data_IF_098638231641
#
_entry.id   IF_098638231641
#
_cell.length_a   1.000
_cell.length_b   1.000
_cell.length_c   1.000
_cell.angle_alpha   90.00
_cell.angle_beta   90.00
_cell.angle_gamma   90.00
#
_symmetry.space_group_name_H-M   'P 1'
#
loop_
_entity.id
_entity.type
_entity.pdbx_description
1 polymer ?
#
# COMPACT_ATOMS: atom_id res chain seq x y z
N UNK A 1 -6.84 -17.35 -0.85
CA UNK A 1 -5.38 -16.78 0.53
C UNK A 1 -6.15 -15.01 -0.35
N UNK A 2 -6.11 -14.46 1.32
CA UNK A 2 -6.34 -12.91 0.81
C UNK A 2 -5.03 -12.48 0.66
N UNK A 3 -4.84 -10.92 0.66
CA UNK A 3 -4.24 -10.18 0.11
C UNK A 3 -2.61 -10.12 1.07
N UNK A 4 -3.14 -10.45 2.63
CA UNK A 4 -2.10 -9.81 3.68
C UNK A 4 -1.23 -11.47 3.53
N UNK A 5 -2.13 -12.62 3.26
CA UNK A 5 -1.18 -13.04 3.26
C UNK A 5 -0.97 -13.99 2.33
N UNK A 6 -1.11 -13.14 0.72
CA UNK A 6 -0.29 -13.23 -0.25
C UNK A 6 1.01 -12.49 0.15
N UNK A 7 0.66 -10.92 0.74
CA UNK A 7 2.08 -10.48 0.87
C UNK A 7 3.13 -11.25 1.77
N UNK A 8 2.73 -11.66 2.89
CA UNK A 8 3.00 -11.90 4.24
C UNK A 8 4.49 -13.39 3.28
N UNK A 9 3.44 -14.40 2.76
CA UNK A 9 4.31 -15.53 2.02
C UNK A 9 5.41 -14.98 1.20
N UNK A 10 5.00 -14.14 0.14
CA UNK A 10 5.92 -13.49 -1.08
C UNK A 10 7.02 -12.68 -0.43
N UNK A 11 6.83 -12.29 0.67
CA UNK A 11 7.91 -11.44 1.60
C UNK A 11 8.70 -12.00 2.50
N UNK A 12 7.97 -13.20 2.99
CA UNK A 12 8.64 -13.83 4.01
C UNK A 12 8.25 -13.11 5.22
N UNK A 13 7.70 -12.26 5.83
CA UNK A 13 7.14 -11.50 6.76
C UNK A 13 5.72 -11.84 7.75
N UNK A 14 5.95 -11.24 8.84
CA UNK A 14 4.98 -11.72 9.76
C UNK A 14 3.82 -10.70 8.95
N UNK A 15 2.38 -11.08 9.39
CA UNK A 15 1.05 -10.69 9.01
C UNK A 15 1.30 -9.50 9.29
N UNK A 16 1.65 -9.01 10.48
CA UNK A 16 1.40 -7.95 11.09
C UNK A 16 1.88 -6.89 10.38
N UNK A 17 3.44 -7.00 9.83
CA UNK A 17 3.96 -6.43 8.86
C UNK A 17 3.39 -5.93 7.36
N UNK A 18 2.85 -7.15 6.89
CA UNK A 18 2.14 -7.14 5.26
C UNK A 18 1.18 -6.53 6.12
N UNK A 19 0.42 -6.27 7.12
CA UNK A 19 -0.99 -5.45 6.98
C UNK A 19 -0.41 -3.64 7.21
N UNK A 20 0.49 -3.77 7.95
CA UNK A 20 1.35 -2.34 7.91
C UNK A 20 1.62 -1.63 6.23
N UNK A 21 2.39 -2.48 5.90
CA UNK A 21 2.78 -2.38 4.18
C UNK A 21 1.38 -1.98 3.56
N UNK A 22 0.43 -3.10 3.24
CA UNK A 22 -0.55 -2.78 2.49
C UNK A 22 -1.09 -1.40 2.63
N UNK A 23 -1.63 -1.20 4.42
CA UNK A 23 -2.17 -0.18 4.48
C UNK A 23 -1.19 1.01 4.02
N UNK A 24 0.13 1.27 4.03
CA UNK A 24 0.50 2.52 3.44
C UNK A 24 0.69 2.74 2.05
N UNK A 25 0.58 1.32 1.19
CA UNK A 25 0.12 1.75 -0.04
C UNK A 25 -1.00 1.65 -0.40
N UNK A 26 -1.89 1.25 0.49
CA UNK A 26 -3.37 2.13 0.28
C UNK A 26 -3.70 3.49 0.56
N UNK A 27 -3.18 4.09 1.09
CA UNK A 27 -2.95 5.25 1.96
C UNK A 27 -2.40 6.18 0.84
N UNK A 28 -1.11 5.64 0.27
CA UNK A 28 -0.89 6.53 -1.01
C UNK A 28 -2.01 6.18 -2.39
N UNK A 29 -2.82 4.81 -2.54
CA UNK A 29 -3.67 4.74 -3.34
C UNK A 29 -4.75 6.27 -3.28
N UNK A 30 -5.02 6.10 -2.38
CA UNK A 30 -6.69 6.94 -1.62
C UNK A 30 -6.15 8.36 -2.20
N UNK A 31 -4.89 8.82 -1.92
CA UNK A 31 -4.47 10.05 -2.22
C UNK A 31 -4.25 10.16 -3.81
N UNK A 32 -4.06 8.98 -4.67
CA UNK A 32 -4.04 9.43 -6.74
C UNK A 32 -5.12 8.81 -6.70
N UNK A 33 -6.26 8.26 -6.57
CA UNK A 33 -7.50 8.29 -7.35
C UNK A 33 -8.84 8.81 -6.73
N UNK A 34 -9.60 9.09 -7.10
CA UNK A 34 -11.02 9.68 -6.69
C UNK A 34 -11.63 8.53 -5.31
N UNK A 35 -12.65 9.78 -4.83
CA UNK A 35 -12.91 8.94 -3.87
C UNK A 35 -13.88 7.94 -4.04
N UNK A 36 -14.95 8.00 -4.88
CA UNK A 36 -15.42 7.16 -5.08
C UNK A 36 -15.15 5.65 -5.56
N UNK A 37 -13.84 5.92 -6.14
CA UNK A 37 -13.24 4.52 -6.48
C UNK A 37 -12.38 4.04 -5.77
N UNK A 38 -11.81 4.70 -4.69
CA UNK A 38 -11.19 4.10 -3.71
C UNK A 38 -11.94 3.81 -2.44
N UNK A 39 -13.26 4.06 -2.83
CA UNK A 39 -14.56 3.33 -1.91
C UNK A 39 -14.66 1.75 -2.56
N UNK A 40 -14.51 1.31 -3.72
CA UNK A 40 -14.47 0.04 -4.37
C UNK A 40 -13.32 -1.02 -3.78
N UNK A 41 -12.02 0.05 -3.55
CA UNK A 41 -11.14 -0.93 -3.14
C UNK A 41 -11.15 -1.46 -1.74
N UNK A 42 -11.87 -0.61 -0.52
CA UNK A 42 -12.09 -0.60 0.51
C UNK A 42 -13.28 -1.50 0.76
N UNK A 43 -13.92 -1.51 -0.26
CA UNK A 43 -15.00 -2.95 -0.45
C UNK A 43 -14.43 -3.95 -0.68
N UNK A 44 -13.44 -4.14 -1.39
CA UNK A 44 -13.22 -5.08 -1.93
C UNK A 44 -11.51 -6.06 -1.17
N UNK A 45 -11.09 -4.91 -0.07
CA UNK A 45 -9.99 -5.63 0.40
C UNK A 45 -10.76 -5.57 2.11
N UNK A 46 -10.92 -6.90 2.40
CA UNK A 46 -10.95 -6.64 3.83
C UNK A 46 -10.73 -6.25 4.92
N UNK A 47 -10.66 -5.13 6.15
CA UNK A 47 -9.93 -4.58 6.92
C UNK A 47 -8.84 -3.59 6.09
N UNK A 48 -9.80 -2.92 5.03
CA UNK A 48 -8.69 -2.19 4.74
C UNK A 48 -8.21 -0.56 5.27
N UNK A 49 -9.71 -0.25 5.91
CA UNK A 49 -9.31 0.69 6.90
C UNK A 49 -8.70 0.20 8.11
N UNK A 50 -8.83 -1.19 8.57
CA UNK A 50 -7.89 -1.04 10.06
C UNK A 50 -6.26 -0.97 9.73
N UNK A 51 -5.76 -1.73 8.01
CA UNK A 51 -4.63 -2.23 7.89
C UNK A 51 -3.93 -0.36 7.68
N UNK A 52 -4.61 0.29 7.16
CA UNK A 52 -4.27 2.23 6.89
C UNK A 52 -3.93 2.79 8.53
N UNK A 53 -4.85 2.30 9.69
CA UNK A 53 -4.67 3.03 10.36
C UNK A 53 -3.94 2.39 11.54
N UNK A 54 -3.34 0.97 11.34
CA UNK A 54 -1.92 0.49 11.89
C UNK A 54 -0.92 0.92 11.60
N UNK A 55 -1.02 1.07 9.77
CA UNK A 55 0.29 1.55 9.42
C UNK A 55 0.07 3.29 9.88
N UNK A 56 -0.47 4.06 9.98
CA UNK A 56 -0.86 5.40 10.70
C UNK A 56 -0.13 5.46 11.86
N UNK A 57 -0.55 4.23 13.02
CA UNK A 57 -0.14 4.52 14.43
C UNK A 57 1.31 3.57 14.78
N UNK A 58 1.82 3.05 13.19
CA UNK A 58 3.27 2.41 13.52
C UNK A 58 4.37 3.47 13.20
N UNK A 59 3.81 4.51 12.29
CA UNK A 59 4.63 5.56 11.66
C UNK A 59 4.51 6.83 12.77
N UNK A 60 3.80 6.98 13.24
CA UNK A 60 3.06 7.89 14.16
C UNK A 60 2.88 9.18 12.98
N UNK A 61 3.34 10.38 13.43
CA UNK A 61 3.39 11.53 12.87
C UNK A 61 3.90 11.78 11.56
N UNK A 62 5.09 10.81 11.53
CA UNK A 62 6.23 10.96 10.32
C UNK A 62 5.58 10.34 9.33
N UNK A 63 4.66 9.03 9.78
CA UNK A 63 3.73 8.10 8.98
C UNK A 63 3.04 8.85 8.08
N UNK A 64 2.12 9.84 8.94
CA UNK A 64 1.08 10.30 8.15
C UNK A 64 1.31 11.47 7.53
N UNK A 65 2.43 12.00 7.94
CA UNK A 65 2.99 13.28 7.03
C UNK A 65 3.76 12.32 5.90
N UNK A 66 4.51 11.39 6.27
CA UNK A 66 5.15 10.72 4.86
C UNK A 66 4.27 10.24 3.43
N UNK A 67 3.45 9.64 4.12
CA UNK A 67 1.87 9.14 3.04
C UNK A 67 1.62 10.02 2.32
N UNK A 68 1.34 11.49 2.75
CA UNK A 68 0.80 12.43 1.82
C UNK A 68 1.63 13.25 1.01
N UNK A 69 3.20 13.06 0.92
CA UNK A 69 4.05 13.98 0.57
C UNK A 69 5.26 12.88 -0.26
N UNK A 70 4.14 11.81 -1.07
CA UNK A 70 4.44 11.04 -2.25
C UNK A 70 5.63 10.11 -2.11
N UNK A 71 6.20 9.84 -3.33
CA UNK A 71 7.14 8.75 -3.49
C UNK A 71 7.79 8.62 -2.35
N UNK A 72 8.54 9.75 -1.52
CA UNK A 72 9.55 9.64 -0.53
C UNK A 72 9.03 9.58 0.97
N UNK A 73 7.83 9.63 0.66
CA UNK A 73 6.95 9.78 2.10
C UNK A 73 6.26 8.28 1.97
N UNK A 74 6.17 7.60 0.91
CA UNK A 74 5.86 6.36 1.28
C UNK A 74 7.01 5.33 1.39
N UNK A 75 7.92 5.76 0.57
CA UNK A 75 9.13 4.81 1.19
C UNK A 75 9.54 4.84 2.90
N UNK A 76 9.67 6.05 3.19
CA UNK A 76 9.54 5.81 4.84
C UNK A 76 8.29 5.55 5.44
N UNK A 77 7.45 5.54 4.97
CA UNK A 77 6.27 4.72 5.63
C UNK A 77 6.62 3.34 6.04
N UNK A 78 6.50 2.69 4.66
CA UNK A 78 7.14 1.03 4.16
C UNK A 78 8.06 0.79 5.40
N UNK A 79 9.11 1.70 5.38
CA UNK A 79 10.49 1.25 6.13
C UNK A 79 10.14 1.73 7.68
N UNK A 80 9.24 2.38 8.00
CA UNK A 80 8.58 2.56 9.60
C UNK A 80 7.93 1.39 10.58
N UNK A 81 7.15 0.39 8.54
CA UNK A 81 6.34 -0.61 9.03
C UNK A 81 7.42 -1.62 9.20
N UNK A 82 8.19 -1.78 8.99
CA UNK A 82 9.45 -2.94 8.54
C UNK A 82 9.56 -3.45 7.25
N UNK A 83 9.18 -3.17 6.26
CA UNK A 83 9.25 -3.39 4.90
C UNK A 83 10.67 -3.71 4.54
N UNK A 84 11.22 -4.18 4.30
CA UNK A 84 12.75 -4.23 3.48
C UNK A 84 12.57 -3.38 2.49
N UNK A 85 13.93 -2.29 2.14
CA UNK A 85 13.80 -1.69 0.87
C UNK A 85 13.95 -2.81 -0.67
N UNK A 86 14.54 -3.94 -0.23
CA UNK A 86 14.11 -4.53 -1.74
C UNK A 86 12.90 -5.65 -2.00
N UNK A 87 11.96 -5.32 -1.39
CA UNK A 87 10.48 -5.96 -1.14
C UNK A 87 9.58 -4.96 -1.72
N UNK A 88 9.82 -3.95 -1.66
CA UNK A 88 9.15 -2.62 -1.83
C UNK A 88 8.18 -3.15 -2.99
N UNK A 89 9.14 -3.26 -4.07
CA UNK A 89 8.33 -3.16 -5.22
C UNK A 89 7.59 -4.37 -5.36
N UNK A 90 8.56 -5.05 -5.01
CA UNK A 90 7.07 -6.71 -4.70
C UNK A 90 5.97 -6.42 -4.22
N UNK A 91 5.79 -5.91 -2.87
CA UNK A 91 4.62 -5.51 -2.47
C UNK A 91 3.85 -4.58 -3.37
N UNK A 92 4.41 -3.46 -3.52
CA UNK A 92 3.61 -2.42 -4.89
C UNK A 92 3.06 -3.79 -5.90
N UNK A 93 3.71 -3.81 -6.31
CA UNK A 93 3.30 -4.46 -7.43
C UNK A 93 2.30 -5.66 -6.89
N UNK A 94 2.13 -6.61 -6.09
CA UNK A 94 1.23 -7.44 -5.33
C UNK A 94 -0.61 -7.14 -4.65
N UNK A 95 0.29 -5.66 -3.88
CA UNK A 95 -1.31 -4.26 -4.09
C UNK A 95 -2.09 -4.17 -5.11
N UNK A 96 -1.38 -3.62 -6.51
CA UNK A 96 -1.40 -3.35 -7.43
C UNK A 96 -2.07 -4.40 -8.52
N UNK A 97 -1.91 -5.63 -8.60
CA UNK A 97 -1.75 -6.22 -9.01
C UNK A 97 -3.62 -6.95 -8.53
N UNK A 98 -3.84 -6.59 -6.99
CA UNK A 98 -5.24 -7.19 -6.42
C UNK A 98 -6.23 -5.65 -6.52
N UNK A 99 -5.84 -4.75 -6.66
CA UNK A 99 -6.65 -3.30 -7.20
C UNK A 99 -7.01 -3.20 -8.84
N UNK A 100 -6.30 -4.26 -9.61
CA UNK A 100 -6.17 -3.66 -10.71
C UNK A 100 -7.64 -4.25 -11.73
N UNK A 101 -8.26 -5.19 -11.24
CA UNK A 101 -9.60 -4.94 -11.62
C UNK A 101 -10.67 -5.12 -11.03
N UNK A 102 -10.29 -3.84 -10.36
CA UNK A 102 -11.27 -3.17 -9.49
C UNK A 102 -11.40 -1.36 -9.86
N UNK A 103 -9.86 -1.19 -9.98
CA UNK A 103 -10.18 0.46 -10.17
C UNK A 103 -9.74 0.45 -12.31
N UNK A 104 -9.09 -0.36 -13.17
CA UNK A 104 -8.93 -0.66 -13.80
C UNK A 104 -7.28 -0.14 -14.14
N UNK A 105 -6.52 -0.84 -15.16
CA UNK A 105 -5.05 -1.06 -15.35
C UNK A 105 -4.75 0.47 -15.51
N UNK A 106 -5.67 1.48 -16.17
CA UNK A 106 -5.40 3.08 -16.35
C UNK A 106 -4.63 3.55 -15.34
N UNK A 107 -6.06 3.16 -14.20
CA UNK A 107 -5.91 4.22 -13.10
C UNK A 107 -4.20 3.11 -11.63
N UNK A 108 -3.90 2.43 -12.18
CA UNK A 108 -3.40 1.40 -11.42
C UNK A 108 -1.64 1.96 -12.19
N UNK A 109 -1.87 2.16 -13.51
CA UNK A 109 -0.70 2.76 -14.11
C UNK A 109 0.06 4.34 -13.75
N UNK A 110 -1.32 4.77 -13.99
CA UNK A 110 -0.91 6.17 -13.20
C UNK A 110 -0.47 6.12 -12.01
N UNK A 111 -1.27 5.46 -10.97
CA UNK A 111 -0.80 5.20 -9.62
C UNK A 111 1.06 5.15 -9.71
N UNK A 112 1.24 3.99 -10.40
CA UNK A 112 3.03 3.71 -10.35
C UNK A 112 3.54 4.53 -11.17
N UNK A 113 3.55 5.29 -11.98
CA UNK A 113 3.86 6.39 -12.59
C UNK A 113 4.25 7.68 -11.62
N UNK A 114 3.51 7.42 -10.93
CA UNK A 114 3.73 8.83 -9.76
C UNK A 114 4.39 8.53 -8.28
N UNK A 115 4.41 6.64 -8.50
CA UNK A 115 5.39 6.58 -7.21
C UNK A 115 6.65 5.14 -8.14
N UNK A 116 7.41 5.63 -8.64
CA UNK A 116 7.99 4.43 -9.72
C UNK A 116 8.85 3.74 -8.79
N UNK A 117 9.25 3.81 -7.06
CA UNK A 117 9.73 2.94 -6.41
C UNK A 117 8.98 1.35 -6.33
N UNK A 118 7.51 1.90 -6.21
CA UNK A 118 6.66 0.83 -6.28
C UNK A 118 7.01 -0.27 -7.69
N UNK A 119 7.07 0.39 -8.90
CA UNK A 119 7.17 -0.31 -9.85
C UNK A 119 8.46 -1.04 -10.38
N UNK A 120 9.07 -0.85 -9.76
CA UNK A 120 10.42 -1.50 -9.59
C UNK A 120 11.45 -1.14 -10.89
#
# INVERSE_FOLDING_TARGET
>A
MDLVQQVAANLEIEDGKAEKGIGAVLMALRMAIPKETFEQVKHAIPNAESMMGRALMSSGRTGEMAAVTGPAGLLAALAAAGINKDDIPRLGRLVTEHVRPIIGGPAVDRFLEGIPVLKG
#
